data_IF_198875025183
#
_entry.id   IF_198875025183
#
_cell.length_a   1.000
_cell.length_b   1.000
_cell.length_c   1.000
_cell.angle_alpha   90.00
_cell.angle_beta   90.00
_cell.angle_gamma   90.00
#
_symmetry.space_group_name_H-M   'P 1'
#
loop_
_entity.id
_entity.type
_entity.pdbx_description
1 polymer ?
#
# COMPACT_ATOMS: atom_id res chain seq x y z
N UNK A 1 -16.92 31.96 2.10
CA UNK A 1 -18.19 31.67 2.38
C UNK A 1 -19.38 33.02 2.55
N UNK A 2 -18.57 34.13 2.85
CA UNK A 2 -19.11 35.49 2.91
C UNK A 2 -19.11 35.61 1.32
N UNK A 3 -18.51 35.38 0.29
CA UNK A 3 -19.13 35.58 -0.76
C UNK A 3 -20.43 34.49 -1.10
N UNK A 4 -20.61 33.72 -0.39
CA UNK A 4 -21.77 32.87 -0.96
C UNK A 4 -22.83 33.24 -0.15
N UNK A 5 -23.16 34.42 0.04
CA UNK A 5 -24.31 34.81 1.52
C UNK A 5 -24.30 34.08 2.78
N UNK A 6 -23.89 32.97 2.69
CA UNK A 6 -23.37 32.14 3.87
C UNK A 6 -22.67 32.86 5.33
N UNK A 7 -23.53 32.78 6.45
CA UNK A 7 -22.81 33.03 7.81
C UNK A 7 -21.59 32.21 8.13
N UNK A 8 -20.57 32.97 7.99
CA UNK A 8 -19.37 32.31 9.07
C UNK A 8 -19.37 30.87 9.68
N UNK A 9 -20.34 31.20 10.87
CA UNK A 9 -20.73 30.06 12.03
C UNK A 9 -21.63 28.86 11.02
N UNK A 10 -22.62 28.83 10.33
CA UNK A 10 -22.97 27.56 9.89
C UNK A 10 -21.71 27.10 8.76
N UNK A 11 -20.63 28.01 7.45
CA UNK A 11 -19.95 27.29 7.35
C UNK A 11 -18.46 26.91 8.32
N UNK A 12 -18.53 26.96 9.11
CA UNK A 12 -17.14 26.25 10.29
C UNK A 12 -18.36 24.99 10.90
N UNK A 13 -19.51 24.57 10.89
CA UNK A 13 -20.17 23.74 11.24
C UNK A 13 -19.82 22.67 10.08
N UNK A 14 -20.70 23.17 8.81
CA UNK A 14 -20.35 22.59 7.69
C UNK A 14 -18.72 21.97 7.52
N UNK A 15 -17.73 22.55 7.51
CA UNK A 15 -16.99 22.05 7.59
C UNK A 15 -16.17 21.16 8.23
N UNK A 16 -16.63 21.29 9.43
CA UNK A 16 -15.80 20.42 10.54
C UNK A 16 -16.33 19.03 10.29
N UNK A 17 -18.26 19.35 10.50
CA UNK A 17 -18.86 18.25 9.83
C UNK A 17 -18.41 16.91 8.85
N UNK A 18 -18.15 17.57 7.70
CA UNK A 18 -17.67 17.24 6.69
C UNK A 18 -16.47 16.52 6.81
N UNK A 19 -15.47 17.36 7.18
CA UNK A 19 -14.27 16.95 7.74
C UNK A 19 -14.25 15.34 8.43
N UNK A 20 -15.17 15.74 10.26
CA UNK A 20 -15.39 14.44 10.75
C UNK A 20 -15.84 12.96 9.78
N UNK A 21 -16.79 13.75 9.23
CA UNK A 21 -17.24 12.17 8.42
C UNK A 21 -16.63 11.64 7.62
N UNK A 22 -15.52 12.25 6.36
CA UNK A 22 -15.04 12.22 5.98
C UNK A 22 -13.64 11.09 6.52
N UNK A 23 -13.14 12.05 8.12
CA UNK A 23 -12.16 11.06 8.69
C UNK A 23 -12.54 9.56 9.22
N UNK A 24 -14.07 9.95 9.76
CA UNK A 24 -14.13 8.75 10.58
C UNK A 24 -14.69 7.48 9.22
N UNK A 25 -15.29 7.89 7.91
CA UNK A 25 -15.93 6.55 6.54
C UNK A 25 -13.84 6.28 6.54
N UNK A 26 -12.92 7.08 6.45
CA UNK A 26 -12.30 6.57 5.89
C UNK A 26 -10.83 5.49 6.91
N UNK A 27 -11.36 5.95 8.48
CA UNK A 27 -10.99 5.12 9.48
C UNK A 27 -11.60 3.81 9.43
N UNK A 28 -13.03 3.15 9.39
CA UNK A 28 -13.68 2.52 9.33
C UNK A 28 -13.49 1.79 8.13
N UNK A 29 -13.33 2.47 6.85
CA UNK A 29 -12.94 1.69 5.60
C UNK A 29 -11.62 0.92 5.97
N UNK A 30 -10.20 1.49 6.60
CA UNK A 30 -9.15 1.17 6.92
C UNK A 30 -8.54 0.09 7.44
N UNK A 31 -9.91 0.05 9.05
CA UNK A 31 -9.35 -0.68 10.02
C UNK A 31 -10.21 -2.09 9.28
N UNK A 32 -11.07 -2.21 8.46
CA UNK A 32 -12.01 -2.96 8.01
C UNK A 32 -11.15 -3.42 6.72
N UNK A 33 -10.48 -2.93 6.05
CA UNK A 33 -9.63 -3.69 5.20
C UNK A 33 -7.82 -4.19 5.56
N UNK A 34 -7.65 -3.40 6.77
CA UNK A 34 -6.38 -3.95 7.69
C UNK A 34 -6.70 -4.97 8.19
N UNK A 35 -7.97 -5.31 8.98
CA UNK A 35 -8.27 -6.50 9.60
C UNK A 35 -8.39 -7.79 8.27
N UNK A 36 -9.08 -7.33 6.99
CA UNK A 36 -8.91 -8.81 5.85
C UNK A 36 -7.31 -8.93 5.62
N UNK A 37 -6.96 -8.05 5.77
CA UNK A 37 -5.16 -8.19 5.19
C UNK A 37 -4.76 -9.00 6.06
N UNK A 38 -4.88 -8.74 7.58
CA UNK A 38 -4.56 -9.31 8.24
C UNK A 38 -5.34 -11.14 8.39
N UNK A 39 -6.14 -11.40 8.44
CA UNK A 39 -7.04 -12.54 8.34
C UNK A 39 -6.74 -13.37 7.33
N UNK A 40 -6.35 -12.51 6.24
CA UNK A 40 -5.98 -13.34 4.91
C UNK A 40 -4.08 -13.84 5.17
N UNK A 41 -3.57 -13.12 5.86
CA UNK A 41 -2.17 -13.74 6.02
C UNK A 41 -2.15 -14.85 6.67
N UNK A 42 -3.30 -15.26 7.99
CA UNK A 42 -3.61 -16.69 8.56
C UNK A 42 -4.00 -17.74 7.62
N UNK A 43 -4.56 -17.42 6.20
CA UNK A 43 -5.62 -18.28 5.62
C UNK A 43 -4.43 -19.99 5.69
N UNK A 44 -3.14 -19.57 5.16
CA UNK A 44 -2.86 -20.74 4.96
C UNK A 44 -1.80 -21.46 6.59
N UNK A 45 -2.21 -21.08 7.10
CA UNK A 45 -1.57 -21.14 9.00
C UNK A 45 -1.93 -22.99 9.63
N UNK A 46 -1.54 -23.09 10.27
CA UNK A 46 -2.13 -24.09 10.88
C UNK A 46 -3.50 -24.15 11.74
N UNK A 47 -4.26 -24.98 12.09
CA UNK A 47 -5.53 -25.00 12.38
C UNK A 47 -5.81 -24.08 13.81
N UNK A 48 -4.78 -24.11 14.62
CA UNK A 48 -4.64 -23.46 16.14
C UNK A 48 -4.57 -22.07 15.54
N UNK A 49 -3.71 -21.50 15.27
CA UNK A 49 -3.01 -20.11 14.68
C UNK A 49 -4.35 -19.63 13.87
N UNK A 50 -4.86 -20.02 12.53
CA UNK A 50 -5.90 -19.76 12.30
C UNK A 50 -6.88 -19.56 12.93
N UNK A 51 -7.80 -20.37 13.69
CA UNK A 51 -8.48 -19.70 14.59
C UNK A 51 -8.36 -18.50 15.24
N UNK A 52 -7.11 -18.10 16.07
CA UNK A 52 -6.93 -16.90 16.80
C UNK A 52 -6.30 -16.00 15.93
N UNK A 53 -5.54 -15.86 14.76
CA UNK A 53 -5.36 -15.16 14.02
C UNK A 53 -6.47 -14.57 12.85
N UNK A 54 -7.85 -15.67 12.77
CA UNK A 54 -8.75 -15.13 11.96
C UNK A 54 -9.77 -14.24 12.73
N UNK A 55 -9.98 -14.71 14.41
CA UNK A 55 -10.91 -13.98 14.98
C UNK A 55 -11.47 -12.22 14.90
N UNK A 56 -12.22 -12.28 14.71
CA UNK A 56 -12.76 -10.55 14.11
C UNK A 56 -12.13 -9.65 15.47
N UNK A 57 -12.20 -9.85 17.02
CA UNK A 57 -11.26 -8.82 17.70
C UNK A 57 -10.19 -8.96 17.59
N UNK A 58 -9.38 -10.01 17.78
CA UNK A 58 -8.03 -10.17 17.96
C UNK A 58 -6.81 -9.57 16.76
N UNK A 59 -8.10 -9.92 15.13
CA UNK A 59 -7.65 -8.98 14.11
C UNK A 59 -7.81 -7.63 14.13
N UNK A 60 -8.97 -7.31 14.67
CA UNK A 60 -9.16 -5.65 14.73
C UNK A 60 -8.35 -5.15 16.18
N UNK A 61 -7.70 -6.08 16.96
CA UNK A 61 -7.05 -5.05 18.29
C UNK A 61 -5.72 -4.67 17.34
N UNK A 62 -5.49 -5.78 16.91
CA UNK A 62 -4.01 -6.23 16.33
C UNK A 62 -3.44 -5.07 15.91
N UNK A 63 -4.81 -4.87 14.28
CA UNK A 63 -4.70 -3.81 13.48
C UNK A 63 -4.62 -2.57 13.94
N UNK A 64 -5.60 -2.39 14.97
CA UNK A 64 -5.71 -0.93 15.13
C UNK A 64 -4.56 -0.36 16.40
N UNK A 65 -3.85 -1.51 17.17
CA UNK A 65 -3.04 -1.13 18.08
C UNK A 65 -1.67 -1.09 16.93
N UNK A 66 -1.49 -2.29 16.18
CA UNK A 66 -0.41 -1.39 15.71
C UNK A 66 0.05 -0.02 14.85
N UNK A 67 -1.44 0.25 14.26
CA UNK A 67 -1.36 1.28 13.50
C UNK A 67 -1.44 2.74 14.65
N UNK A 68 -1.88 2.66 15.91
CA UNK A 68 -1.58 3.40 16.73
C UNK A 68 0.11 3.43 17.46
N UNK A 69 0.78 2.57 16.85
CA UNK A 69 1.90 2.86 17.47
C UNK A 69 2.77 2.88 16.47
N UNK A 70 2.60 2.57 15.30
CA UNK A 70 3.35 3.56 14.23
C UNK A 70 2.65 5.35 14.14
N UNK A 71 1.47 5.30 14.46
CA UNK A 71 1.20 7.01 14.45
C UNK A 71 2.40 7.57 15.55
N UNK A 72 2.59 7.00 16.78
CA UNK A 72 3.23 7.92 17.62
C UNK A 72 4.40 7.86 17.36
N UNK A 73 5.19 7.26 16.38
CA UNK A 73 6.79 6.87 15.61
C UNK A 73 6.55 8.45 14.94
N UNK A 74 5.85 9.23 14.39
CA UNK A 74 5.85 10.47 13.60
C UNK A 74 5.47 10.23 11.97
N UNK A 75 3.98 11.21 11.90
CA UNK A 75 4.04 11.05 10.85
C UNK A 75 4.72 11.32 9.31
N UNK A 76 6.12 12.50 9.75
CA UNK A 76 6.75 12.79 8.84
C UNK A 76 7.93 11.81 8.21
N UNK A 77 8.33 11.14 9.38
CA UNK A 77 9.15 9.55 9.27
C UNK A 77 8.69 8.33 8.51
N UNK A 78 7.22 8.27 8.48
CA UNK A 78 6.54 7.38 7.61
C UNK A 78 5.89 7.38 6.81
N UNK A 79 5.54 9.07 6.71
CA UNK A 79 5.44 9.76 4.97
C UNK A 79 6.21 8.84 3.83
N UNK A 80 7.39 9.20 3.74
CA UNK A 80 8.31 8.65 2.17
C UNK A 80 7.99 6.94 2.78
N UNK A 81 7.45 5.84 3.27
CA UNK A 81 7.71 4.89 3.29
C UNK A 81 6.63 4.40 2.66
N UNK A 82 5.42 5.24 3.05
CA UNK A 82 4.00 4.89 2.96
C UNK A 82 3.85 5.54 0.95
N UNK A 83 4.46 6.30 0.67
CA UNK A 83 4.60 6.78 -0.33
C UNK A 83 4.90 5.84 -1.42
N UNK A 84 6.30 4.74 -0.89
CA UNK A 84 6.69 4.18 -1.53
C UNK A 84 5.95 2.45 -1.07
N UNK A 85 5.20 2.26 -0.31
CA UNK A 85 4.32 0.66 -0.58
C UNK A 85 3.35 1.35 -1.43
N UNK A 86 2.27 2.19 -1.55
CA UNK A 86 1.55 2.86 -2.62
C UNK A 86 1.82 2.87 -4.18
N UNK A 87 2.88 3.69 -4.35
CA UNK A 87 3.79 2.96 -5.86
C UNK A 87 3.70 1.31 -5.71
N UNK A 88 4.31 0.86 -4.55
CA UNK A 88 4.26 -0.69 -5.24
C UNK A 88 3.19 -1.42 -4.95
N UNK A 89 1.73 -0.75 -4.44
CA UNK A 89 0.45 -1.42 -5.39
C UNK A 89 -0.17 -0.89 -6.38
N UNK A 90 0.17 0.31 -6.79
CA UNK A 90 -0.04 0.49 -8.46
C UNK A 90 0.94 0.17 -9.37
N UNK A 91 1.98 -0.71 -9.04
CA UNK A 91 2.86 -1.21 -9.84
C UNK A 91 2.47 -2.74 -9.56
N UNK A 92 1.61 -3.23 -8.56
CA UNK A 92 0.80 -4.79 -8.79
C UNK A 92 -0.36 -4.30 -9.63
N UNK A 93 -0.62 -3.59 -9.37
CA UNK A 93 -2.91 -3.14 -10.55
C UNK A 93 -2.36 -2.81 -12.10
N UNK A 94 -0.80 -2.40 -12.20
CA UNK A 94 -0.67 -2.04 -13.57
C UNK A 94 -0.05 -3.69 -14.35
N UNK A 95 0.67 -4.91 -13.08
CA UNK A 95 1.24 -5.84 -13.63
C UNK A 95 -0.50 -6.47 -13.76
N UNK A 96 -1.22 -6.65 -12.77
CA UNK A 96 -2.65 -7.44 -13.29
C UNK A 96 -3.09 -6.93 -14.76
N UNK A 97 -3.45 -5.33 -14.38
CA UNK A 97 -3.72 -5.10 -16.13
C UNK A 97 -3.17 -5.75 -16.93
N UNK A 98 -1.60 -5.69 -17.56
CA UNK A 98 -0.91 -5.93 -18.26
C UNK A 98 -0.98 -7.36 -18.42
N UNK A 99 -0.82 -7.97 -17.53
CA UNK A 99 -1.15 -9.23 -17.69
C UNK A 99 -2.30 -9.92 -18.45
N UNK A 100 -3.75 -8.96 -18.27
CA UNK A 100 -4.87 -9.33 -18.41
C UNK A 100 -5.05 -8.92 -20.16
N UNK A 101 -4.62 -7.77 -20.05
CA UNK A 101 -4.17 -7.33 -21.82
C UNK A 101 -3.88 -8.26 -22.77
N UNK A 102 -2.40 -8.84 -22.02
CA UNK A 102 -1.39 -9.95 -22.70
C UNK A 102 -2.40 -11.27 -23.31
N UNK A 103 -3.26 -11.96 -21.97
CA UNK A 103 -4.27 -12.86 -22.24
C UNK A 103 -5.54 -12.49 -23.23
N UNK A 104 -5.74 -11.35 -23.18
CA UNK A 104 -6.67 -10.96 -24.25
C UNK A 104 -6.15 -10.75 -25.67
N UNK A 105 -4.55 -10.89 -26.19
CA UNK A 105 -3.61 -10.22 -26.76
C UNK A 105 -3.85 -8.96 -27.70
N UNK A 106 -4.43 -8.24 -26.75
CA UNK A 106 -4.45 -6.72 -27.20
C UNK A 106 -3.46 -6.40 -26.67
N UNK A 107 -2.78 -4.85 -27.51
CA UNK A 107 -1.53 -4.14 -27.08
C UNK A 107 -1.74 -3.82 -26.25
N UNK A 108 -0.42 -4.11 -25.51
CA UNK A 108 -0.50 -4.06 -23.88
C UNK A 108 0.77 -2.53 -23.70
N UNK A 109 1.12 -1.91 -25.15
CA UNK A 109 2.37 -0.90 -24.56
C UNK A 109 1.31 0.68 -23.41
N UNK A 110 0.48 0.30 -23.79
CA UNK A 110 -0.30 1.53 -22.99
C UNK A 110 -0.18 1.71 -21.50
N UNK A 111 0.18 0.27 -20.95
CA UNK A 111 0.27 -0.16 -19.43
C UNK A 111 1.58 -0.69 -18.77
N UNK A 112 2.04 -1.39 -19.94
CA UNK A 112 3.48 -1.53 -19.77
C UNK A 112 4.14 -0.64 -19.33
N UNK A 113 4.21 0.75 -20.15
CA UNK A 113 5.51 1.69 -20.14
C UNK A 113 5.25 2.15 -18.64
N UNK A 114 3.97 2.40 -18.39
CA UNK A 114 3.70 3.47 -17.10
C UNK A 114 4.06 2.48 -16.09
N UNK A 115 3.90 0.73 -15.85
CA UNK A 115 5.04 0.22 -15.13
C UNK A 115 5.77 -0.08 -15.26
N UNK A 116 6.68 -0.09 -16.32
CA UNK A 116 7.83 -0.10 -15.92
C UNK A 116 8.23 1.33 -15.32
N UNK A 117 7.80 2.11 -15.77
CA UNK A 117 8.47 3.34 -14.71
C UNK A 117 7.90 3.77 -13.78
N UNK A 118 6.89 2.99 -13.17
CA UNK A 118 6.72 2.71 -11.65
C UNK A 118 7.45 2.05 -10.76
N UNK A 119 8.03 0.72 -11.53
CA UNK A 119 9.30 -0.07 -10.98
C UNK A 119 10.07 0.67 -10.59
N UNK A 120 10.72 1.46 -11.64
CA UNK A 120 11.98 2.15 -11.46
C UNK A 120 11.91 3.00 -10.23
N UNK A 121 10.55 3.92 -10.15
CA UNK A 121 10.19 4.79 -9.31
C UNK A 121 10.85 4.16 -7.82
N UNK A 122 9.93 3.47 -7.79
CA UNK A 122 9.61 2.48 -6.42
C UNK A 122 10.75 1.93 -6.13
N UNK A 123 11.74 1.15 -6.55
CA UNK A 123 12.95 1.10 -6.68
C UNK A 123 13.91 1.50 -6.59
N UNK A 124 14.27 3.07 -6.99
CA UNK A 124 14.97 4.32 -6.89
C UNK A 124 14.75 4.71 -5.51
N UNK A 125 13.26 5.16 -5.04
CA UNK A 125 12.94 5.65 -3.79
C UNK A 125 13.43 4.63 -2.74
N UNK A 126 12.66 3.83 -2.61
CA UNK A 126 13.75 2.75 -1.56
C UNK A 126 14.73 2.25 -1.25
N UNK A 127 15.45 2.51 -2.56
CA UNK A 127 17.06 2.46 -2.52
C UNK A 127 17.74 3.61 -1.56
N UNK A 128 17.18 4.87 -1.81
CA UNK A 128 16.98 6.09 -1.16
C UNK A 128 16.95 5.80 0.28
N UNK A 129 15.54 5.31 1.00
CA UNK A 129 15.15 5.16 2.11
C UNK A 129 15.84 4.42 2.68
N UNK A 130 16.66 3.29 2.64
CA UNK A 130 17.10 2.34 2.61
C UNK A 130 19.11 2.87 3.34
N UNK A 131 19.34 3.39 2.36
CA UNK A 131 20.51 4.09 2.55
C UNK A 131 20.10 5.44 3.44
N UNK A 132 19.02 6.19 3.28
CA UNK A 132 18.76 7.36 4.80
C UNK A 132 18.94 6.77 6.14
N UNK A 133 18.20 5.83 6.02
CA UNK A 133 17.76 5.11 7.41
C UNK A 133 18.60 3.81 7.83
N UNK A 134 18.96 3.30 7.19
CA UNK A 134 20.40 2.43 7.68
C UNK A 134 21.43 2.90 7.65
N UNK A 135 22.22 3.87 6.67
CA UNK A 135 23.62 4.45 6.83
C UNK A 135 23.74 5.43 6.61
N UNK A 136 22.67 6.55 6.90
CA UNK A 136 22.48 8.26 6.82
C UNK A 136 22.42 8.55 8.36
N UNK A 137 22.44 9.85 8.19
CA UNK A 137 22.73 10.28 9.46
C UNK A 137 21.21 10.73 10.36
N UNK A 138 20.23 9.69 9.91
CA UNK A 138 19.04 10.01 10.04
C UNK A 138 18.62 8.59 10.99
N UNK A 139 19.52 7.75 10.98
CA UNK A 139 19.51 6.57 11.27
C UNK A 139 18.22 5.70 11.94
N UNK A 140 16.91 5.19 11.92
CA UNK A 140 15.77 4.52 11.95
C UNK A 140 15.58 3.06 11.13
N UNK A 141 16.18 2.12 11.82
CA UNK A 141 16.32 0.80 12.18
C UNK A 141 14.82 0.24 11.46
N UNK A 142 14.31 0.37 12.27
CA UNK A 142 12.99 -0.16 11.99
C UNK A 142 12.33 0.57 10.96
N UNK A 143 12.35 1.45 10.06
CA UNK A 143 11.72 2.29 8.84
C UNK A 143 12.41 1.51 7.63
N UNK A 144 13.75 1.66 8.01
CA UNK A 144 14.82 0.89 7.29
C UNK A 144 14.59 -0.70 7.13
N UNK A 145 14.02 -1.28 8.07
CA UNK A 145 13.75 -2.94 7.95
C UNK A 145 12.43 -2.80 7.13
N UNK A 146 11.94 -1.84 7.44
CA UNK A 146 9.84 -1.84 6.31
C UNK A 146 10.63 -1.66 4.57
N UNK A 147 11.79 -1.17 4.43
CA UNK A 147 12.26 -0.28 3.41
C UNK A 147 12.96 -1.30 2.59
N UNK A 148 13.88 -2.25 3.31
CA UNK A 148 14.13 -3.19 2.88
C UNK A 148 13.00 -4.37 2.14
N UNK A 149 12.02 -5.25 2.95
CA UNK A 149 11.02 -5.81 3.10
C UNK A 149 10.35 -5.10 1.60
N UNK A 150 10.19 -3.94 1.84
CA UNK A 150 9.62 -3.83 0.11
C UNK A 150 10.31 -3.41 -0.37
N UNK A 151 11.57 -3.90 -0.86
CA UNK A 151 12.45 -3.60 -1.74
C UNK A 151 12.45 -5.33 -2.32
N UNK A 152 12.42 -5.62 -1.70
CA UNK A 152 12.71 -7.28 -1.64
C UNK A 152 11.40 -7.89 -2.67
N UNK A 153 10.61 -7.35 -1.69
CA UNK A 153 8.89 -7.54 -2.48
C UNK A 153 8.65 -7.35 -3.74
N UNK A 154 9.03 -5.83 -4.30
CA UNK A 154 9.31 -4.88 -5.47
C UNK A 154 10.43 -5.71 -6.61
N UNK A 155 11.28 -6.84 -5.82
CA UNK A 155 11.83 -7.41 -6.76
C UNK A 155 11.63 -8.62 -7.24
N UNK A 156 10.69 -9.17 -6.31
CA UNK A 156 10.08 -10.42 -6.19
C UNK A 156 8.73 -9.93 -7.10
N UNK A 157 7.73 -9.26 -7.23
CA UNK A 157 7.19 -9.04 -8.49
C UNK A 157 7.46 -8.41 -9.74
N UNK A 158 8.52 -8.01 -10.00
CA UNK A 158 9.40 -8.12 -11.11
C UNK A 158 9.47 -9.01 -11.70
N UNK A 159 10.29 -10.47 -11.09
CA UNK A 159 10.36 -11.81 -11.28
C UNK A 159 9.24 -11.91 -12.03
N UNK A 160 7.96 -11.67 -11.27
CA UNK A 160 6.53 -12.55 -11.86
C UNK A 160 6.29 -11.86 -12.76
N UNK A 161 6.17 -10.56 -13.01
CA UNK A 161 5.76 -9.88 -14.10
C UNK A 161 6.91 -10.49 -15.45
N UNK A 162 7.92 -10.44 -15.25
CA UNK A 162 8.81 -11.32 -16.33
C UNK A 162 8.20 -12.90 -16.78
N UNK A 163 7.92 -13.48 -15.61
CA UNK A 163 7.81 -15.08 -15.68
C UNK A 163 6.47 -14.94 -16.18
N UNK A 164 4.90 -13.88 -16.03
CA UNK A 164 4.26 -14.00 -16.86
C UNK A 164 4.08 -13.47 -18.15
N UNK A 165 5.10 -12.40 -19.19
CA UNK A 165 5.47 -12.58 -20.21
C UNK A 165 6.01 -13.28 -20.98
N UNK A 166 6.91 -14.15 -20.29
CA UNK A 166 7.92 -15.41 -21.23
C UNK A 166 6.52 -16.77 -21.06
N UNK A 167 5.84 -16.83 -20.12
CA UNK A 167 4.45 -18.02 -19.92
C UNK A 167 3.63 -17.78 -20.97
N UNK A 168 3.01 -16.57 -21.40
CA UNK A 168 2.13 -16.45 -22.25
C UNK A 168 2.90 -16.07 -24.14
N UNK A 169 4.18 -16.37 -24.06
CA UNK A 169 4.63 -15.69 -25.24
C UNK A 169 4.72 -17.69 -26.02
N UNK A 170 5.11 -18.62 -25.04
CA UNK A 170 5.14 -20.15 -24.95
C UNK A 170 3.95 -20.74 -25.48
N UNK A 171 2.96 -20.34 -25.02
CA UNK A 171 1.50 -20.96 -25.09
C UNK A 171 0.94 -20.50 -26.76
N UNK A 172 1.45 -19.50 -27.13
CA UNK A 172 1.23 -18.59 -28.48
C UNK A 172 1.70 -19.33 -29.65
N UNK A 173 3.13 -20.23 -29.19
CA UNK A 173 3.68 -21.02 -30.20
C UNK A 173 2.95 -22.98 -30.44
#
# INVERSE_FOLDING_TARGET
MNSFGLSVEVGKVFVILAFSAFALTSLDTATRIGRYIFQEFFDEASEGTKKIGQNIYVSTIVTVAASCAILVYGYSKIWPIFGSANQLLAALALLALTSWFVSMGKKTSMVLVPMILMFCVTLSALALLIKQYIFGATTNFILGIFAIVLFVLAIILLIEAYNVFIKKKIVKK
#
